data_IF_057062474562
#
_entry.id   IF_057062474562
#
_cell.length_a   1.000
_cell.length_b   1.000
_cell.length_c   1.000
_cell.angle_alpha   90.00
_cell.angle_beta   90.00
_cell.angle_gamma   90.00
#
_symmetry.space_group_name_H-M   'P 1'
#
loop_
_entity.id
_entity.type
_entity.pdbx_description
1 polymer ?
#
# COMPACT_ATOMS: atom_id res chain seq x y z
N UNK A 1 7.63 -31.55 -35.02
CA UNK A 1 6.54 -30.89 -34.39
C UNK A 1 7.68 -30.26 -33.18
N UNK A 2 7.45 -28.63 -33.79
CA UNK A 2 7.95 -27.81 -33.00
C UNK A 2 7.23 -27.28 -31.89
N UNK A 3 7.78 -27.54 -30.56
CA UNK A 3 7.36 -27.03 -29.26
C UNK A 3 7.03 -25.39 -28.82
N UNK A 4 6.53 -24.71 -29.43
CA UNK A 4 6.88 -23.44 -28.83
C UNK A 4 6.45 -23.58 -27.43
N UNK A 5 7.45 -23.15 -26.59
CA UNK A 5 6.94 -22.90 -25.19
C UNK A 5 6.71 -21.26 -25.23
N UNK A 6 5.48 -20.51 -24.96
CA UNK A 6 4.96 -19.71 -24.81
C UNK A 6 5.85 -19.06 -23.33
N UNK A 7 6.57 -18.68 -23.44
CA UNK A 7 7.14 -18.08 -22.29
C UNK A 7 5.82 -16.89 -21.83
N UNK A 8 5.53 -17.32 -20.64
CA UNK A 8 4.82 -16.36 -19.55
C UNK A 8 5.22 -15.17 -18.86
N UNK A 9 5.08 -14.60 -19.97
CA UNK A 9 5.69 -12.83 -19.36
C UNK A 9 4.73 -12.34 -18.48
N UNK A 10 5.24 -11.74 -16.91
CA UNK A 10 4.20 -11.05 -16.56
C UNK A 10 3.86 -9.89 -17.14
N UNK A 11 2.59 -9.65 -16.52
CA UNK A 11 2.49 -8.60 -17.59
C UNK A 11 2.84 -7.24 -16.80
N UNK A 12 3.67 -6.80 -17.56
CA UNK A 12 4.11 -5.67 -17.32
C UNK A 12 3.13 -3.89 -17.29
N UNK A 13 2.73 -4.19 -15.94
CA UNK A 13 1.82 -3.06 -14.79
C UNK A 13 2.02 -3.05 -13.64
N UNK A 14 2.88 -3.37 -12.76
CA UNK A 14 3.28 -3.31 -11.15
C UNK A 14 4.20 -1.43 -11.12
N UNK A 15 3.76 -0.72 -12.33
CA UNK A 15 3.48 0.92 -11.64
C UNK A 15 2.44 1.25 -11.10
N UNK A 16 2.24 0.88 -9.64
CA UNK A 16 2.93 2.16 -8.60
C UNK A 16 3.17 1.28 -7.43
N UNK A 17 4.24 1.54 -6.45
CA UNK A 17 4.77 0.78 -5.24
C UNK A 17 3.68 2.16 -4.64
N UNK A 18 3.29 1.64 -3.68
CA UNK A 18 2.10 2.63 -2.56
C UNK A 18 3.64 3.51 -2.44
N UNK A 19 3.42 4.82 -2.08
CA UNK A 19 3.82 6.27 -1.46
C UNK A 19 3.11 6.07 0.16
N UNK A 20 3.91 6.23 0.97
CA UNK A 20 3.44 6.67 2.57
C UNK A 20 3.20 8.02 2.84
N UNK A 21 3.84 8.77 2.24
CA UNK A 21 3.93 10.49 2.03
C UNK A 21 2.48 10.85 2.23
N UNK A 22 1.47 10.70 1.67
CA UNK A 22 -0.18 11.11 1.75
C UNK A 22 -0.41 11.01 2.92
N UNK A 23 -0.10 9.48 3.19
CA UNK A 23 -1.14 9.03 4.94
C UNK A 23 -0.05 9.61 5.82
N UNK A 24 1.46 10.10 5.87
CA UNK A 24 1.91 10.54 6.79
C UNK A 24 1.96 11.71 7.19
N UNK A 25 1.37 12.40 5.74
CA UNK A 25 0.47 14.03 6.19
C UNK A 25 -0.24 13.73 6.55
N UNK A 26 -1.46 13.16 6.13
CA UNK A 26 -2.59 13.12 6.85
C UNK A 26 -2.58 12.64 8.17
N UNK A 27 -1.97 11.72 8.48
CA UNK A 27 -1.71 11.57 10.15
C UNK A 27 -1.00 12.31 10.48
N UNK A 28 -0.28 13.31 10.46
CA UNK A 28 0.18 14.76 11.35
C UNK A 28 -1.51 15.80 10.98
N UNK A 29 -1.86 16.02 10.19
CA UNK A 29 -2.66 17.04 9.76
C UNK A 29 -3.92 16.58 10.64
N UNK A 30 -4.49 14.75 10.73
CA UNK A 30 -5.44 14.16 11.59
C UNK A 30 -5.06 14.08 13.33
N UNK A 31 -3.68 14.67 13.62
CA UNK A 31 -3.20 14.73 15.15
C UNK A 31 -3.62 12.49 15.23
N UNK A 32 -3.28 12.20 14.49
CA UNK A 32 -3.45 10.62 14.67
C UNK A 32 -2.19 9.97 15.47
N UNK A 33 -2.38 9.52 16.62
CA UNK A 33 -1.71 8.59 17.08
C UNK A 33 -0.72 7.31 15.76
N UNK A 34 -1.38 6.76 15.36
CA UNK A 34 -0.45 5.93 14.04
C UNK A 34 -1.77 5.83 13.16
N UNK A 35 -0.35 5.34 11.93
CA UNK A 35 -0.74 4.63 10.62
C UNK A 35 -0.71 2.82 10.81
N UNK A 36 -1.70 2.44 10.40
CA UNK A 36 -1.99 1.33 10.75
C UNK A 36 -1.95 0.24 9.01
N UNK A 37 -0.84 -0.37 8.32
CA UNK A 37 -1.12 -1.29 7.54
C UNK A 37 -1.09 -2.40 7.45
N UNK A 38 -2.28 -2.83 6.86
CA UNK A 38 -2.55 -4.67 7.85
C UNK A 38 -3.00 -5.48 5.87
N UNK A 39 -2.48 -6.56 5.99
CA UNK A 39 -2.95 -7.41 4.34
C UNK A 39 -4.23 -7.76 4.67
N UNK A 40 -5.24 -7.37 3.99
CA UNK A 40 -6.78 -8.11 3.59
C UNK A 40 -7.57 -6.28 4.15
N UNK A 41 -6.90 -5.61 4.83
CA UNK A 41 -7.38 -3.95 5.00
C UNK A 41 -6.99 -2.79 4.19
N UNK A 42 -7.90 -1.98 4.36
CA UNK A 42 -7.30 -0.47 4.00
C UNK A 42 -6.42 0.10 4.84
N UNK A 43 -5.37 1.09 4.04
CA UNK A 43 -4.62 2.11 4.94
C UNK A 43 -5.73 2.55 5.89
N UNK A 44 -5.46 2.27 7.50
CA UNK A 44 -6.14 3.46 8.25
C UNK A 44 -5.44 4.43 9.39
N UNK A 45 -5.94 5.32 10.19
CA UNK A 45 -5.42 6.13 11.08
C UNK A 45 -5.94 5.94 12.52
N UNK A 46 -5.23 5.34 13.25
CA UNK A 46 -5.62 5.14 14.77
C UNK A 46 -5.85 7.14 15.60
N UNK A 47 -7.05 6.91 15.63
CA UNK A 47 -7.67 8.30 16.70
C UNK A 47 -8.07 7.79 17.99
N UNK A 48 -7.44 7.77 19.10
CA UNK A 48 -7.50 7.17 20.47
C UNK A 48 -7.85 5.73 20.15
N UNK A 49 -9.15 5.45 20.93
CA UNK A 49 -9.45 4.04 20.83
C UNK A 49 -10.29 3.77 19.43
N UNK A 50 -10.42 4.68 18.61
CA UNK A 50 -11.13 4.44 17.11
C UNK A 50 -9.76 4.40 15.99
N UNK A 51 -10.18 3.01 15.16
CA UNK A 51 -9.45 3.23 14.02
C UNK A 51 -10.33 3.70 12.55
N UNK A 52 -9.88 4.30 11.88
CA UNK A 52 -10.54 5.42 10.57
C UNK A 52 -9.65 4.59 10.00
N UNK A 53 -10.49 4.25 8.37
CA UNK A 53 -10.06 3.81 7.46
C UNK A 53 -10.30 5.18 6.40
N UNK A 54 -8.62 5.15 5.60
CA UNK A 54 -8.26 6.64 5.05
C UNK A 54 -7.90 6.32 3.07
N UNK A 55 -8.26 4.99 3.18
CA UNK A 55 -8.25 4.18 1.49
C UNK A 55 -9.44 3.50 1.36
N UNK A 56 -9.38 2.90 0.35
CA UNK A 56 -10.96 2.42 -0.46
C UNK A 56 -10.54 0.96 -0.85
N UNK A 57 -9.07 0.46 -0.75
CA UNK A 57 -8.90 -0.87 -1.11
C UNK A 57 -7.54 -1.41 -0.04
N UNK A 58 -8.45 -2.94 0.31
CA UNK A 58 -7.39 -3.35 0.94
C UNK A 58 -6.03 -4.03 0.50
N UNK A 59 -5.26 -4.11 1.25
CA UNK A 59 -3.36 -3.85 1.04
C UNK A 59 -3.40 -5.48 0.69
N UNK A 60 -2.42 -5.60 0.02
CA UNK A 60 -1.34 -6.82 -0.06
C UNK A 60 -0.44 -7.08 0.12
N UNK A 61 0.47 -8.18 0.64
CA UNK A 61 1.95 -8.15 0.55
C UNK A 61 2.81 -7.41 -0.07
N UNK A 62 2.34 -7.81 -1.94
CA UNK A 62 3.13 -6.93 -2.89
C UNK A 62 3.19 -5.68 -2.51
N UNK A 63 2.02 -5.09 -2.43
CA UNK A 63 1.57 -3.66 -2.41
C UNK A 63 3.18 -3.21 -0.74
N UNK A 64 2.86 -4.08 0.51
CA UNK A 64 3.45 -3.58 1.56
C UNK A 64 4.50 -3.46 1.28
N UNK A 65 5.46 -4.72 0.44
CA UNK A 65 6.56 -5.35 0.29
C UNK A 65 7.60 -4.36 -0.72
N UNK A 66 6.51 -3.36 -1.23
CA UNK A 66 7.19 -2.50 -2.39
C UNK A 66 6.61 -0.81 -1.41
N UNK A 67 6.46 -0.91 -0.44
CA UNK A 67 6.22 0.53 0.68
C UNK A 67 7.46 1.62 -0.26
N UNK A 68 7.50 2.60 -0.43
CA UNK A 68 7.98 4.00 -0.56
C UNK A 68 7.72 4.79 0.39
N UNK A 69 9.27 4.72 1.17
CA UNK A 69 9.25 5.91 2.51
C UNK A 69 9.99 7.35 1.76
N UNK A 70 8.96 8.28 2.31
CA UNK A 70 10.00 9.69 1.87
C UNK A 70 11.69 9.73 2.16
N UNK A 71 12.28 10.12 0.57
CA UNK A 71 13.68 10.28 0.72
C UNK A 71 13.67 12.14 1.50
N UNK A 72 14.60 11.45 2.97
CA UNK A 72 14.98 13.04 3.28
C UNK A 72 16.37 13.17 2.98
#
# INVERSE_FOLDING_TARGET
MSHKKTTFSPPHNLKSAMDISPYIKLMVEKNADSLQLNVGSPPSLRLGDQEKAVGVSPLNSEILNKLKFPNY
#
